data_IF_223141506505
#
_entry.id   IF_223141506505
#
_cell.length_a   1.000
_cell.length_b   1.000
_cell.length_c   1.000
_cell.angle_alpha   90.00
_cell.angle_beta   90.00
_cell.angle_gamma   90.00
#
_symmetry.space_group_name_H-M   'P 1'
#
loop_
_entity.id
_entity.type
_entity.pdbx_description
1 polymer ?
#
# COMPACT_ATOMS: atom_id res chain seq x y z
N UNK A 1 14.68 1.84 -34.89
CA UNK A 1 13.50 2.26 -34.60
C UNK A 1 13.33 3.51 -33.98
N UNK A 2 13.04 4.65 -34.25
CA UNK A 2 12.73 6.02 -33.29
C UNK A 2 12.28 5.34 -32.33
N UNK A 3 12.40 5.88 -30.54
CA UNK A 3 11.47 5.92 -29.73
C UNK A 3 10.56 6.77 -29.65
N UNK A 4 9.35 6.10 -29.16
CA UNK A 4 8.03 6.92 -29.06
C UNK A 4 8.04 8.06 -27.81
N UNK A 5 7.23 8.96 -28.36
CA UNK A 5 7.05 9.80 -27.04
C UNK A 5 6.61 9.60 -26.06
N UNK A 6 7.11 9.95 -24.91
CA UNK A 6 5.94 9.07 -23.58
C UNK A 6 5.97 10.47 -22.53
N UNK A 7 4.51 11.09 -22.20
CA UNK A 7 4.15 12.30 -21.51
C UNK A 7 3.93 11.16 -20.12
N UNK A 8 5.19 11.90 -18.92
CA UNK A 8 5.03 11.38 -17.74
C UNK A 8 4.26 12.53 -16.94
N UNK A 9 2.99 11.83 -16.16
CA UNK A 9 1.88 12.76 -15.37
C UNK A 9 2.12 12.41 -14.11
N UNK A 10 2.58 13.74 -13.04
CA UNK A 10 2.99 13.39 -11.81
C UNK A 10 1.83 14.50 -11.30
N UNK A 11 0.88 13.85 -10.63
CA UNK A 11 -0.27 14.91 -9.49
C UNK A 11 0.78 14.89 -8.43
N UNK A 12 0.14 16.37 -7.83
CA UNK A 12 0.97 16.74 -6.36
C UNK A 12 -0.25 17.98 -6.14
N UNK A 13 -0.04 17.72 -4.34
CA UNK A 13 -0.91 18.06 -3.49
C UNK A 13 -0.33 18.33 -2.25
N UNK A 14 0.19 19.91 -2.19
CA UNK A 14 0.89 20.45 -0.95
C UNK A 14 2.22 19.09 -1.04
N UNK A 15 3.03 18.80 -1.94
CA UNK A 15 3.61 17.26 -1.86
C UNK A 15 5.23 17.94 -2.28
N UNK A 16 5.46 19.16 -1.93
CA UNK A 16 7.33 19.95 -2.56
C UNK A 16 8.20 18.91 -2.12
N UNK A 17 8.24 18.45 -0.58
CA UNK A 17 9.41 17.94 -0.21
C UNK A 17 9.19 16.25 -1.41
N UNK A 18 8.36 16.01 -1.26
CA UNK A 18 8.59 14.34 -2.28
C UNK A 18 8.92 14.83 -3.71
N UNK A 19 8.50 16.00 -4.33
CA UNK A 19 8.71 16.35 -5.55
C UNK A 19 10.21 16.25 -6.12
N UNK A 20 11.54 16.75 -5.52
CA UNK A 20 12.69 16.44 -5.42
C UNK A 20 13.05 15.43 -5.74
N UNK A 21 12.89 13.96 -4.64
CA UNK A 21 13.27 13.08 -5.18
C UNK A 21 12.31 12.06 -6.24
N UNK A 22 11.50 12.26 -6.22
CA UNK A 22 10.59 12.13 -7.89
C UNK A 22 11.34 12.62 -9.19
N UNK A 23 11.15 13.68 -8.97
CA UNK A 23 11.73 14.40 -10.95
C UNK A 23 13.04 14.05 -11.01
N UNK A 24 13.88 14.27 -9.67
CA UNK A 24 15.37 13.76 -10.12
C UNK A 24 15.40 12.26 -10.41
N UNK A 25 14.70 11.43 -9.80
CA UNK A 25 14.97 9.89 -10.33
C UNK A 25 14.14 9.87 -11.64
N UNK A 26 13.62 10.94 -12.39
CA UNK A 26 12.78 10.57 -13.53
C UNK A 26 13.82 11.40 -15.06
N UNK A 27 14.78 12.17 -14.35
CA UNK A 27 15.54 12.66 -15.46
C UNK A 27 16.60 12.02 -15.23
N UNK A 28 17.42 11.31 -14.76
CA UNK A 28 18.18 10.31 -14.51
C UNK A 28 17.83 9.10 -15.01
N UNK A 29 16.76 8.71 -15.70
CA UNK A 29 16.14 7.76 -17.04
C UNK A 29 17.06 7.44 -17.89
N UNK A 30 17.55 6.45 -18.35
CA UNK A 30 18.21 5.88 -19.56
C UNK A 30 17.43 6.61 -20.95
N UNK A 31 16.42 6.53 -20.53
CA UNK A 31 15.19 6.82 -21.94
C UNK A 31 15.51 8.45 -22.04
N UNK A 32 15.98 8.42 -23.67
CA UNK A 32 16.22 10.03 -24.30
C UNK A 32 15.16 10.97 -23.69
N UNK A 33 15.99 11.88 -23.67
CA UNK A 33 15.26 12.87 -23.20
C UNK A 33 14.60 13.72 -24.11
N UNK A 34 14.91 13.84 -25.16
CA UNK A 34 14.09 14.47 -26.31
C UNK A 34 12.66 13.51 -26.97
N UNK A 35 12.75 11.97 -26.22
CA UNK A 35 11.33 11.54 -26.47
C UNK A 35 10.54 11.15 -25.25
N UNK A 36 10.61 11.84 -23.81
CA UNK A 36 9.54 12.03 -22.92
C UNK A 36 9.50 13.81 -22.72
N UNK A 37 8.42 13.83 -21.67
CA UNK A 37 7.69 15.26 -21.71
C UNK A 37 7.46 14.94 -20.21
N UNK A 38 7.59 15.83 -18.80
CA UNK A 38 7.07 15.74 -17.60
C UNK A 38 6.10 16.94 -17.23
N UNK A 39 5.07 16.51 -16.96
CA UNK A 39 3.85 17.04 -16.81
C UNK A 39 3.41 16.94 -15.42
N UNK A 40 3.65 17.98 -15.08
CA UNK A 40 3.08 18.01 -13.20
C UNK A 40 1.68 18.78 -12.96
N UNK A 41 0.75 17.89 -12.40
CA UNK A 41 -0.27 18.79 -12.12
C UNK A 41 -0.52 18.94 -10.90
N UNK A 42 -0.59 20.06 -10.63
CA UNK A 42 -0.86 20.69 -9.09
C UNK A 42 -2.44 20.46 -8.53
N UNK A 43 -2.84 20.48 -7.53
CA UNK A 43 -4.14 20.12 -7.27
C UNK A 43 -4.44 21.36 -6.40
N UNK A 44 -3.96 22.48 -6.46
CA UNK A 44 -4.51 23.28 -5.94
C UNK A 44 -3.70 23.64 -4.57
N UNK A 45 -2.19 23.15 -4.35
CA UNK A 45 -1.22 23.40 -3.65
C UNK A 45 -1.14 24.70 -3.23
N UNK A 46 -0.53 24.63 -1.71
CA UNK A 46 -0.63 25.59 -1.22
C UNK A 46 0.48 26.44 -0.18
N UNK A 47 1.66 25.16 -0.58
CA UNK A 47 2.83 24.76 -0.63
C UNK A 47 3.65 25.55 -1.48
N UNK A 48 5.21 25.62 -1.32
CA UNK A 48 6.04 25.71 -2.33
C UNK A 48 6.32 25.16 -3.67
N UNK A 49 5.92 24.29 -4.03
CA UNK A 49 5.59 23.19 -4.86
C UNK A 49 5.65 23.51 -6.24
N UNK A 50 5.22 24.54 -6.79
CA UNK A 50 5.05 25.10 -8.26
C UNK A 50 5.98 26.10 -8.45
N UNK A 51 6.73 26.48 -7.30
CA UNK A 51 7.42 27.85 -7.47
C UNK A 51 9.31 26.68 -7.49
N UNK A 52 9.43 25.59 -6.35
CA UNK A 52 10.47 24.93 -6.83
C UNK A 52 10.30 24.25 -8.12
N UNK A 53 9.69 23.92 -8.79
CA UNK A 53 9.32 22.81 -9.91
C UNK A 53 9.71 24.15 -10.80
N UNK A 54 9.33 25.25 -10.94
CA UNK A 54 9.95 26.48 -11.84
C UNK A 54 11.21 26.60 -11.80
N UNK A 55 11.72 26.52 -11.01
CA UNK A 55 13.26 26.89 -10.42
C UNK A 55 14.29 25.63 -10.58
N UNK A 56 14.02 24.98 -10.08
CA UNK A 56 14.64 23.46 -10.47
C UNK A 56 14.97 22.37 -11.48
N UNK A 57 13.82 22.50 -12.24
CA UNK A 57 13.02 21.59 -13.11
C UNK A 57 12.14 22.53 -14.39
N UNK A 58 13.22 23.34 -14.74
CA UNK A 58 12.25 24.54 -15.83
C UNK A 58 11.68 24.18 -16.95
N UNK A 59 11.86 22.53 -17.99
CA UNK A 59 11.46 21.92 -18.52
C UNK A 59 10.44 21.38 -18.27
N UNK A 60 10.09 21.22 -16.96
CA UNK A 60 8.83 20.36 -16.47
C UNK A 60 7.37 21.34 -16.60
N UNK A 61 6.43 21.09 -17.44
CA UNK A 61 5.12 21.25 -17.98
C UNK A 61 4.35 21.49 -16.51
N UNK A 62 4.04 22.63 -15.70
CA UNK A 62 3.50 22.44 -14.78
C UNK A 62 1.66 23.12 -15.03
N UNK A 63 0.92 22.73 -14.83
CA UNK A 63 -0.93 22.56 -14.85
C UNK A 63 -1.12 22.87 -13.67
N UNK A 64 -1.76 24.35 -13.43
CA UNK A 64 -2.13 24.28 -11.63
C UNK A 64 -3.81 24.02 -11.73
N UNK A 65 -4.43 23.51 -11.23
CA UNK A 65 -5.86 23.07 -11.07
C UNK A 65 -6.54 24.07 -9.99
N UNK A 66 -7.74 24.44 -10.62
CA UNK A 66 -8.24 25.60 -9.59
C UNK A 66 -8.95 25.67 -8.26
N UNK A 67 -9.07 23.59 -8.06
CA UNK A 67 -8.82 23.09 -6.94
C UNK A 67 -8.57 21.34 -6.94
N UNK A 68 -8.88 20.91 -5.77
CA UNK A 68 -8.10 19.61 -5.35
C UNK A 68 -9.46 18.81 -6.07
N UNK A 69 -9.44 18.11 -7.49
CA UNK A 69 -10.17 17.24 -7.53
C UNK A 69 -9.69 15.64 -7.37
N UNK A 70 -8.91 15.47 -6.62
CA UNK A 70 -8.15 14.46 -6.43
C UNK A 70 -7.21 14.03 -7.44
N UNK A 71 -6.83 12.59 -7.10
CA UNK A 71 -5.82 11.87 -8.14
C UNK A 71 -6.62 11.78 -9.62
N UNK A 72 -8.32 11.16 -9.69
CA UNK A 72 -8.50 11.02 -10.93
C UNK A 72 -8.52 12.14 -11.68
N UNK A 73 -8.90 13.59 -11.29
CA UNK A 73 -9.40 14.94 -11.72
C UNK A 73 -8.16 15.51 -11.96
N UNK A 74 -6.86 15.44 -11.20
CA UNK A 74 -5.65 15.82 -11.45
C UNK A 74 -4.93 15.00 -12.61
N UNK A 75 -5.17 13.69 -12.74
CA UNK A 75 -4.73 12.57 -13.93
C UNK A 75 -5.30 13.07 -15.01
N UNK A 76 -6.66 13.18 -15.03
CA UNK A 76 -7.42 13.94 -16.39
C UNK A 76 -6.94 15.03 -16.72
N UNK A 77 -6.75 16.18 -15.72
CA UNK A 77 -6.10 17.32 -16.49
C UNK A 77 -4.88 17.04 -16.88
N UNK A 78 -3.62 16.06 -16.70
CA UNK A 78 -2.51 15.74 -17.33
C UNK A 78 -2.77 15.01 -18.59
N UNK A 79 -3.75 14.27 -18.55
CA UNK A 79 -3.90 13.23 -20.00
C UNK A 79 -4.25 14.37 -20.78
N UNK A 80 -5.04 15.15 -20.73
CA UNK A 80 -5.54 16.26 -21.58
C UNK A 80 -4.31 17.42 -22.63
N UNK A 81 -2.82 17.27 -21.73
CA UNK A 81 -2.08 17.85 -22.18
C UNK A 81 -1.01 17.09 -22.59
N UNK A 82 -0.92 16.17 -22.76
CA UNK A 82 -0.13 14.70 -22.91
C UNK A 82 0.12 14.75 -24.28
N UNK A 83 1.08 14.81 -24.58
CA UNK A 83 1.76 14.44 -26.43
C UNK A 83 1.91 12.80 -26.85
N UNK A 84 2.29 12.56 -26.16
CA UNK A 84 3.12 11.59 -26.38
C UNK A 84 2.04 10.04 -26.95
N UNK A 85 2.78 9.46 -27.14
CA UNK A 85 2.01 7.85 -27.86
C UNK A 85 1.91 7.07 -26.78
N UNK A 86 2.57 6.88 -25.81
CA UNK A 86 2.36 6.49 -24.66
C UNK A 86 2.50 7.41 -23.03
N UNK A 87 1.69 7.10 -22.27
CA UNK A 87 1.21 8.15 -21.37
C UNK A 87 1.83 7.15 -19.62
N UNK A 88 2.33 7.77 -19.58
CA UNK A 88 2.89 7.48 -17.93
C UNK A 88 1.73 8.27 -16.89
N UNK A 89 1.50 7.28 -15.60
CA UNK A 89 0.77 7.61 -14.48
C UNK A 89 2.36 7.83 -13.62
N UNK A 90 2.55 8.29 -12.72
CA UNK A 90 3.79 8.32 -11.78
C UNK A 90 3.06 9.14 -10.73
N UNK A 91 2.77 8.40 -9.00
CA UNK A 91 2.86 9.34 -7.80
C UNK A 91 3.84 10.06 -7.71
N UNK A 92 3.91 11.14 -7.35
CA UNK A 92 5.18 12.74 -6.67
C UNK A 92 5.61 12.04 -5.22
N UNK A 93 5.66 10.78 -4.99
CA UNK A 93 6.00 9.77 -4.22
C UNK A 93 6.55 8.74 -3.80
N UNK A 94 7.06 8.23 -5.71
CA UNK A 94 7.42 7.56 -6.16
C UNK A 94 9.12 7.96 -6.87
N UNK A 95 9.84 7.31 -6.73
CA UNK A 95 11.14 7.43 -7.16
C UNK A 95 11.27 5.91 -8.70
N UNK A 96 12.21 6.23 -9.49
CA UNK A 96 11.91 5.58 -10.21
C UNK A 96 13.40 4.69 -10.93
N UNK A 97 13.58 3.60 -11.13
CA UNK A 97 15.42 2.95 -11.35
C UNK A 97 15.35 3.49 -12.77
N UNK A 98 16.90 4.01 -12.99
CA UNK A 98 17.16 4.06 -14.52
C UNK A 98 16.69 3.71 -15.83
N UNK A 99 16.65 2.00 -15.44
CA UNK A 99 15.32 1.78 -16.54
C UNK A 99 14.65 1.43 -17.01
N UNK A 100 13.90 2.17 -15.97
CA UNK A 100 12.31 1.89 -15.74
C UNK A 100 11.40 2.62 -16.81
N UNK A 101 11.93 3.57 -17.44
CA UNK A 101 11.03 4.05 -18.44
C UNK A 101 10.89 3.27 -19.54
N UNK A 102 12.36 2.97 -20.02
CA UNK A 102 12.27 1.74 -21.08
C UNK A 102 11.93 0.34 -21.07
N UNK A 103 12.11 0.01 -19.26
CA UNK A 103 11.01 -1.56 -19.42
C UNK A 103 9.50 -1.60 -19.99
N UNK A 104 9.09 -0.30 -19.28
CA UNK A 104 7.24 -0.16 -19.77
C UNK A 104 7.24 0.13 -20.88
N UNK A 105 7.73 0.69 -21.54
CA UNK A 105 7.92 1.33 -23.30
C UNK A 105 8.29 -0.61 -24.13
N UNK A 106 8.92 -0.93 -23.54
CA UNK A 106 9.48 -2.42 -23.90
C UNK A 106 8.25 -3.41 -23.89
N UNK A 107 7.54 -3.00 -22.80
CA UNK A 107 6.35 -4.01 -22.67
C UNK A 107 5.37 -4.12 -23.17
N UNK A 108 5.10 -2.23 -23.49
CA UNK A 108 3.73 -2.05 -24.16
C UNK A 108 3.77 -2.12 -25.11
N UNK A 109 5.02 -2.37 -26.33
CA UNK A 109 5.31 -2.51 -27.63
C UNK A 109 4.62 -3.95 -28.20
N UNK A 110 3.90 -4.77 -27.19
CA UNK A 110 2.76 -5.92 -28.09
C UNK A 110 1.37 -5.36 -28.23
N UNK A 111 1.45 -5.56 -29.21
CA UNK A 111 -0.25 -5.14 -29.88
C UNK A 111 -1.04 -5.26 -29.04
N UNK A 112 -1.49 -6.18 -28.66
CA UNK A 112 -2.67 -6.58 -27.55
C UNK A 112 -2.36 -5.80 -26.16
N UNK A 113 -1.39 -5.01 -25.71
CA UNK A 113 -1.41 -4.83 -24.36
C UNK A 113 -1.48 -3.34 -24.49
N UNK A 114 -2.60 -3.06 -23.36
CA UNK A 114 -3.30 -1.56 -23.26
C UNK A 114 -2.18 -0.79 -22.24
N UNK A 115 -2.24 -1.63 -20.73
CA UNK A 115 -1.54 -0.49 -20.03
C UNK A 115 -0.46 -1.65 -19.41
N UNK A 116 0.79 -0.77 -18.94
CA UNK A 116 1.87 -1.72 -18.55
C UNK A 116 2.09 -1.31 -16.86
N UNK A 117 2.07 -2.19 -15.71
CA UNK A 117 2.32 -1.89 -14.60
C UNK A 117 3.75 -2.16 -14.13
N UNK A 118 4.44 -1.24 -13.50
CA UNK A 118 5.45 -1.22 -12.61
C UNK A 118 5.43 -2.49 -11.71
N UNK A 119 7.13 -3.03 -11.26
CA UNK A 119 6.94 -4.01 -10.07
C UNK A 119 7.85 -2.25 -8.83
N UNK A 120 6.82 -2.20 -7.67
CA UNK A 120 7.39 -1.24 -6.69
C UNK A 120 7.46 -2.20 -5.32
N UNK A 121 8.57 -1.07 -5.08
CA UNK A 121 9.40 -1.82 -4.09
C UNK A 121 8.93 -0.77 -3.10
N UNK A 122 9.09 -0.96 -1.65
CA UNK A 122 8.85 0.49 -0.52
C UNK A 122 10.51 1.13 -0.63
N UNK A 123 10.10 2.45 -0.56
CA UNK A 123 11.51 3.53 -0.49
C UNK A 123 12.53 3.28 0.16
N UNK A 124 12.71 2.09 1.21
CA UNK A 124 13.88 1.52 1.80
C UNK A 124 13.65 -0.27 1.96
N UNK A 125 14.83 -0.94 1.75
CA UNK A 125 15.19 -2.36 2.03
C UNK A 125 15.05 -2.55 3.39
N UNK A 126 14.43 -3.78 3.39
CA UNK A 126 14.25 -4.07 5.00
C UNK A 126 15.53 -5.56 5.48
N UNK A 127 16.08 -6.13 6.85
CA UNK A 127 16.89 -6.86 7.04
C UNK A 127 16.23 -7.43 8.28
N UNK A 128 16.53 -8.70 8.26
CA UNK A 128 15.73 -9.62 9.32
C UNK A 128 16.01 -9.90 10.49
N UNK A 129 16.31 -9.98 11.31
CA UNK A 129 16.85 -10.33 12.41
C UNK A 129 16.01 -11.50 13.26
N UNK A 130 16.63 -12.56 13.32
CA UNK A 130 16.16 -13.69 14.13
C UNK A 130 16.48 -13.49 16.06
N UNK A 131 15.89 -13.50 16.83
CA UNK A 131 16.46 -13.36 18.36
C UNK A 131 15.33 -14.91 19.00
N UNK A 132 16.78 -15.13 19.60
CA UNK A 132 16.72 -16.70 20.16
C UNK A 132 16.52 -16.37 21.78
N UNK A 133 15.64 -16.59 22.58
CA UNK A 133 15.76 -16.71 23.96
C UNK A 133 15.78 -18.07 24.39
N UNK A 134 15.88 -18.36 25.80
CA UNK A 134 15.42 -19.78 26.46
C UNK A 134 13.96 -20.21 26.72
N UNK A 135 13.17 -20.44 26.61
CA UNK A 135 12.09 -21.18 26.62
C UNK A 135 12.24 -21.99 28.13
N UNK A 136 10.41 -21.01 28.87
CA UNK A 136 10.33 -21.41 30.16
C UNK A 136 9.11 -21.87 30.22
N UNK A 137 8.69 -23.23 30.56
CA UNK A 137 7.21 -23.49 30.53
C UNK A 137 6.66 -23.66 32.47
N UNK A 138 5.84 -22.70 32.59
CA UNK A 138 5.57 -22.32 33.97
C UNK A 138 4.45 -23.46 33.91
N UNK A 139 4.72 -24.44 35.38
CA UNK A 139 4.08 -25.50 35.93
C UNK A 139 2.90 -25.17 36.72
N UNK A 140 2.75 -23.62 37.26
CA UNK A 140 2.01 -23.31 38.99
C UNK A 140 1.36 -22.46 38.06
N UNK A 141 1.10 -22.18 36.71
CA UNK A 141 -0.02 -20.83 36.79
C UNK A 141 -1.31 -21.72 35.76
N UNK A 142 -1.67 -22.38 37.11
CA UNK A 142 -2.81 -23.25 37.45
C UNK A 142 -4.40 -22.79 37.35
N UNK A 143 -4.69 -22.29 36.28
CA UNK A 143 -6.81 -22.15 35.94
C UNK A 143 -6.94 -20.84 35.37
N UNK A 144 -6.91 -20.67 34.49
CA UNK A 144 -7.75 -19.62 33.62
C UNK A 144 -7.50 -18.24 33.20
N UNK A 145 -7.41 -17.95 31.76
CA UNK A 145 -7.99 -18.12 30.69
C UNK A 145 -7.49 -18.53 29.51
N UNK A 146 -7.45 -19.52 28.67
CA UNK A 146 -6.95 -19.32 27.22
C UNK A 146 -5.79 -19.89 27.16
N UNK A 147 -5.41 -21.10 27.68
CA UNK A 147 -4.48 -21.86 26.64
C UNK A 147 -2.81 -21.55 26.51
N UNK A 148 -2.33 -22.29 27.79
CA UNK A 148 -0.71 -22.52 27.15
C UNK A 148 0.01 -21.90 26.11
N UNK A 149 1.20 -21.03 26.82
CA UNK A 149 1.81 -20.33 25.91
C UNK A 149 3.48 -20.29 26.87
N UNK A 150 4.72 -21.13 25.84
CA UNK A 150 6.09 -21.01 26.94
C UNK A 150 6.14 -19.53 26.19
N UNK A 151 6.90 -18.96 27.31
CA UNK A 151 6.97 -18.06 27.45
C UNK A 151 8.60 -17.61 27.23
N UNK A 152 9.17 -16.82 26.28
CA UNK A 152 10.44 -16.69 26.38
C UNK A 152 10.74 -15.16 26.72
N UNK A 153 10.94 -14.29 25.73
CA UNK A 153 11.35 -12.54 26.87
C UNK A 153 10.48 -11.84 25.91
N UNK A 154 10.34 -10.80 27.03
CA UNK A 154 9.19 -9.65 26.16
C UNK A 154 9.90 -8.65 25.72
N UNK A 155 9.50 -8.30 24.25
CA UNK A 155 10.48 -6.91 23.63
C UNK A 155 9.26 -6.07 23.74
N UNK A 156 9.96 -4.82 24.26
CA UNK A 156 9.31 -3.02 23.87
C UNK A 156 9.37 -2.83 22.55
N UNK A 157 9.08 -1.80 22.34
CA UNK A 157 9.40 -1.14 20.97
C UNK A 157 11.04 -1.22 20.51
N UNK A 158 11.30 -1.63 18.86
CA UNK A 158 12.53 -1.76 18.58
C UNK A 158 12.73 0.08 18.12
N UNK A 159 13.33 0.67 18.17
CA UNK A 159 13.60 2.00 18.35
C UNK A 159 14.76 1.93 17.40
N UNK A 160 14.11 2.55 16.38
CA UNK A 160 15.17 2.86 14.82
C UNK A 160 15.68 4.45 15.26
N UNK A 161 16.91 4.65 14.59
CA UNK A 161 16.95 6.19 14.23
C UNK A 161 16.18 7.60 14.34
N UNK A 162 14.94 6.71 13.69
CA UNK A 162 14.05 8.00 13.44
C UNK A 162 12.26 7.38 13.81
N UNK A 163 11.33 7.92 14.11
CA UNK A 163 10.24 7.38 14.66
C UNK A 163 9.60 7.03 13.14
N UNK A 164 9.79 7.31 12.32
CA UNK A 164 9.15 6.87 11.14
C UNK A 164 9.55 5.70 10.59
N UNK A 165 10.83 5.40 11.38
CA UNK A 165 11.15 4.28 10.91
C UNK A 165 11.26 3.31 11.78
N UNK A 166 10.77 3.46 13.32
CA UNK A 166 10.26 2.89 13.84
C UNK A 166 8.81 1.84 13.51
N UNK A 167 7.93 2.97 12.97
CA UNK A 167 6.39 2.53 13.19
C UNK A 167 6.77 1.95 11.31
N UNK A 168 8.03 1.31 10.74
CA UNK A 168 8.03 0.33 9.67
C UNK A 168 8.82 -0.98 10.22
N UNK A 169 8.43 -1.28 11.34
CA UNK A 169 9.21 -2.40 12.21
C UNK A 169 7.94 -3.43 12.03
N UNK A 170 8.21 -4.48 11.13
CA UNK A 170 7.46 -5.55 11.14
C UNK A 170 7.68 -7.06 12.58
N UNK A 171 7.03 -7.17 13.30
CA UNK A 171 7.64 -8.46 14.02
C UNK A 171 6.66 -9.68 13.32
N UNK A 172 7.35 -10.66 12.85
CA UNK A 172 7.22 -11.76 11.94
C UNK A 172 6.19 -12.67 12.72
N UNK A 173 7.15 -13.87 12.77
CA UNK A 173 7.01 -15.13 13.56
C UNK A 173 7.28 -14.71 14.73
N UNK A 174 7.22 -15.44 15.77
CA UNK A 174 7.60 -16.33 17.19
C UNK A 174 6.92 -15.03 18.23
N UNK A 175 6.07 -14.64 18.32
CA UNK A 175 5.20 -13.70 19.57
C UNK A 175 3.69 -14.64 19.80
N UNK A 176 3.44 -13.99 20.84
CA UNK A 176 2.54 -13.68 21.07
C UNK A 176 2.24 -12.17 22.18
N UNK A 177 0.38 -12.73 22.20
CA UNK A 177 -0.15 -11.20 22.82
C UNK A 177 -0.08 -11.24 23.95
N UNK A 178 0.14 -9.80 24.72
CA UNK A 178 -0.49 -9.54 26.37
C UNK A 178 -1.93 -9.29 25.91
N UNK A 179 -2.66 -9.61 26.85
CA UNK A 179 -4.16 -8.99 27.21
C UNK A 179 -3.73 -7.92 27.72
N UNK A 180 -4.32 -6.54 28.39
CA UNK A 180 -4.28 -5.62 28.92
C UNK A 180 -3.21 -4.41 28.90
N UNK A 181 -3.53 -2.91 28.39
CA UNK A 181 -2.62 -1.84 28.54
C UNK A 181 -2.19 -1.67 27.09
N UNK A 182 -2.12 -0.17 27.11
CA UNK A 182 -0.97 0.58 26.14
C UNK A 182 0.27 -0.74 25.56
N UNK A 183 -0.17 -0.21 24.23
CA UNK A 183 0.26 -0.92 22.70
C UNK A 183 1.98 -0.31 22.90
N UNK A 184 2.80 -1.75 23.25
CA UNK A 184 3.61 -2.01 21.99
C UNK A 184 4.66 -3.05 22.35
N UNK A 185 4.51 -3.96 23.52
CA UNK A 185 5.05 -4.74 24.33
C UNK A 185 4.72 -6.40 23.90
N UNK A 186 5.45 -6.98 23.07
CA UNK A 186 5.27 -8.66 22.76
C UNK A 186 6.01 -9.61 23.25
N UNK A 187 5.53 -11.00 23.89
CA UNK A 187 6.28 -11.71 24.20
C UNK A 187 7.02 -12.61 22.97
N UNK A 188 8.26 -13.23 23.32
CA UNK A 188 8.18 -14.42 22.30
C UNK A 188 8.06 -15.54 22.50
N UNK A 189 8.21 -16.36 21.83
CA UNK A 189 8.09 -18.13 22.06
C UNK A 189 9.37 -18.82 22.10
N UNK A 190 10.29 -18.07 22.29
CA UNK A 190 11.84 -18.43 22.33
C UNK A 190 12.52 -18.09 20.95
N UNK A 191 11.63 -18.35 19.90
CA UNK A 191 11.91 -17.87 18.40
C UNK A 191 11.69 -16.86 17.37
N UNK A 192 11.95 -15.24 17.21
CA UNK A 192 11.19 -14.88 17.09
C UNK A 192 11.68 -13.85 15.53
N UNK A 193 11.20 -13.82 15.00
CA UNK A 193 11.59 -12.98 13.58
C UNK A 193 11.20 -11.28 13.58
N UNK A 194 11.86 -10.62 13.57
CA UNK A 194 11.81 -8.84 13.64
C UNK A 194 12.28 -8.45 11.93
N UNK A 195 11.33 -7.86 11.23
CA UNK A 195 11.82 -7.32 10.00
C UNK A 195 11.97 -5.65 10.12
N UNK A 196 13.41 -5.41 9.85
CA UNK A 196 13.85 -3.74 10.15
C UNK A 196 13.62 -3.23 9.37
N UNK A 197 13.13 -1.93 9.02
CA UNK A 197 14.04 -0.91 7.64
C UNK A 197 15.70 -0.47 7.97
N UNK A 198 15.92 -0.92 6.59
CA UNK A 198 17.06 -0.45 6.39
C UNK A 198 17.59 0.66 5.73
N UNK A 199 18.22 2.02 5.92
CA UNK A 199 18.25 2.84 5.05
C UNK A 199 20.28 2.89 5.35
N UNK A 200 20.31 3.69 4.28
CA UNK A 200 21.76 3.43 4.22
C UNK A 200 22.36 3.98 5.10
N UNK A 201 22.27 4.75 5.86
CA UNK A 201 22.57 5.77 6.88
C UNK A 201 22.64 5.13 8.01
N UNK A 202 21.96 4.19 8.50
CA UNK A 202 21.60 3.12 10.08
C UNK A 202 22.85 2.31 9.87
N UNK A 203 23.69 2.96 11.41
CA UNK A 203 24.08 1.74 11.70
C UNK A 203 24.15 0.93 12.62
N UNK A 204 22.83 1.77 13.45
CA UNK A 204 22.72 1.21 15.53
C UNK A 204 21.42 1.17 15.17
N UNK A 205 20.55 0.19 15.75
CA UNK A 205 19.50 -0.61 16.19
C UNK A 205 19.48 -0.41 17.74
N UNK A 206 18.45 -0.29 18.26
CA UNK A 206 18.46 -0.26 19.76
C UNK A 206 17.32 -0.92 20.00
N UNK A 207 17.53 -2.23 20.62
CA UNK A 207 16.12 -3.15 21.07
C UNK A 207 16.19 -3.50 22.43
N UNK A 208 14.99 -2.61 23.08
CA UNK A 208 14.59 -2.50 24.61
C UNK A 208 14.31 -4.53 24.85
N UNK A 209 14.75 -5.01 25.91
CA UNK A 209 14.35 -6.63 26.26
C UNK A 209 13.97 -6.60 27.42
N UNK A 210 13.10 -6.92 27.93
CA UNK A 210 12.91 -7.34 29.57
C UNK A 210 12.78 -8.70 29.54
N UNK A 211 13.72 -8.84 30.96
CA UNK A 211 13.79 -10.29 31.69
C UNK A 211 12.03 -10.80 31.86
N UNK A 212 12.02 -12.54 32.17
CA UNK A 212 11.36 -13.23 32.39
C UNK A 212 10.45 -12.61 33.44
N UNK A 213 9.68 -12.81 33.78
CA UNK A 213 9.27 -12.73 35.35
C UNK A 213 9.63 -13.31 36.52
N UNK A 214 9.77 -12.12 37.50
CA UNK A 214 10.79 -12.96 39.34
C UNK A 214 10.61 -14.63 39.74
N UNK A 215 9.49 -14.94 39.15
CA UNK A 215 8.48 -16.34 39.74
C UNK A 215 9.68 -17.41 38.73
N UNK A 216 10.37 -17.22 38.15
CA UNK A 216 11.69 -17.70 37.04
C UNK A 216 12.88 -17.61 37.63
N UNK A 217 12.96 -18.08 38.75
CA UNK A 217 14.64 -17.79 38.93
C UNK A 217 15.99 -18.49 38.45
N UNK A 218 15.59 -18.18 36.75
CA UNK A 218 16.60 -18.54 35.92
C UNK A 218 17.15 -17.55 35.03
N UNK A 219 18.45 -17.65 34.61
CA UNK A 219 19.09 -16.43 33.65
C UNK A 219 18.79 -17.26 32.12
N UNK A 220 18.37 -15.86 31.50
CA UNK A 220 17.66 -16.64 30.31
C UNK A 220 18.87 -15.92 29.03
N UNK A 221 19.39 -17.09 28.38
CA UNK A 221 20.59 -16.67 27.43
C UNK A 221 19.39 -15.76 26.00
N UNK A 222 20.08 -15.04 25.63
CA UNK A 222 20.00 -14.42 24.41
C UNK A 222 20.39 -14.13 23.58
N UNK A 223 20.58 -14.96 21.74
CA UNK A 223 20.96 -14.49 20.72
C UNK A 223 20.57 -13.54 19.99
N UNK A 224 20.94 -12.88 19.04
CA UNK A 224 20.65 -12.03 17.91
C UNK A 224 21.29 -12.32 16.80
N UNK A 225 20.69 -12.97 15.37
CA UNK A 225 21.41 -13.20 14.75
C UNK A 225 20.62 -12.25 13.25
N UNK A 226 21.55 -11.75 12.38
CA UNK A 226 21.13 -11.59 11.01
C UNK A 226 21.59 -12.70 9.93
N UNK A 227 20.68 -13.59 9.43
CA UNK A 227 20.54 -14.50 8.80
C UNK A 227 21.11 -15.86 9.73
N UNK A 228 22.35 -16.15 9.29
CA UNK A 228 23.29 -17.01 9.98
C UNK A 228 24.16 -16.41 11.05
N UNK A 229 24.49 -15.23 10.70
CA UNK A 229 25.54 -14.31 11.68
C UNK A 229 25.38 -13.73 12.70
N UNK A 230 25.76 -14.44 13.81
CA UNK A 230 25.94 -14.16 15.14
C UNK A 230 25.82 -12.58 14.98
N UNK A 231 25.17 -11.60 15.79
CA UNK A 231 25.52 -9.96 16.01
C UNK A 231 25.60 -9.84 17.43
N UNK A 232 25.28 -10.66 18.69
CA UNK A 232 24.76 -10.77 19.77
C UNK A 232 24.70 -11.56 20.65
N UNK A 233 25.48 -11.61 21.82
CA UNK A 233 25.10 -12.88 22.45
C UNK A 233 25.01 -12.49 24.42
N UNK A 234 24.49 -12.58 24.72
CA UNK A 234 24.18 -12.21 25.85
C UNK A 234 23.22 -12.51 26.83
N UNK A 235 23.23 -12.66 28.24
CA UNK A 235 22.14 -13.00 29.48
C UNK A 235 21.46 -11.79 30.03
N UNK A 236 19.78 -12.37 30.25
CA UNK A 236 19.23 -11.42 30.98
C UNK A 236 18.06 -12.50 32.15
N UNK A 237 18.08 -11.35 33.07
CA UNK A 237 18.09 -12.15 34.40
C UNK A 237 16.65 -11.39 34.59
N UNK A 238 16.15 -12.29 35.27
CA UNK A 238 14.31 -11.98 36.26
C UNK A 238 14.15 -10.67 36.08
N UNK A 239 12.86 -9.94 36.18
CA UNK A 239 12.35 -8.72 35.92
C UNK A 239 13.70 -7.89 35.36
N UNK A 240 14.75 -7.88 34.92
CA UNK A 240 15.76 -7.31 34.16
C UNK A 240 15.13 -6.33 33.07
N UNK A 241 15.29 -5.15 33.02
CA UNK A 241 15.09 -4.39 31.84
C UNK A 241 16.84 -4.18 31.41
N UNK A 242 16.97 -4.77 30.00
CA UNK A 242 17.98 -4.40 29.76
C UNK A 242 17.91 -3.76 28.22
N UNK A 243 18.50 -2.53 27.52
CA UNK A 243 18.56 -1.69 26.19
C UNK A 243 19.89 -2.99 25.61
N UNK A 244 19.51 -3.55 24.21
CA UNK A 244 20.53 -4.36 23.28
C UNK A 244 21.11 -3.06 22.15
N UNK A 245 21.86 -2.96 22.19
CA UNK A 245 22.20 -2.39 21.18
C UNK A 245 22.90 -2.93 19.81
N UNK A 246 22.57 -2.93 18.69
CA UNK A 246 22.92 -3.90 17.72
C UNK A 246 23.63 -3.15 16.33
N UNK A 247 24.69 -3.40 16.72
CA UNK A 247 25.33 -2.55 15.37
C UNK A 247 25.51 -3.63 14.01
N UNK A 248 25.06 -3.10 12.76
CA UNK A 248 24.93 -3.90 11.58
C UNK A 248 25.70 -3.48 10.54
N UNK A 249 26.81 -3.32 10.40
CA UNK A 249 27.38 -2.48 9.07
C UNK A 249 26.82 -2.57 8.06
N UNK A 250 27.14 -1.28 7.03
CA UNK A 250 26.43 -0.93 5.85
C UNK A 250 27.17 -2.52 4.54
N UNK A 251 28.02 -3.01 4.70
CA UNK A 251 28.13 -4.36 4.16
C UNK A 251 27.73 -5.48 4.48
N UNK A 252 27.59 -6.05 6.19
CA UNK A 252 26.55 -6.63 6.63
C UNK A 252 24.56 -6.56 6.13
N UNK A 253 24.01 -5.40 6.18
CA UNK A 253 23.07 -5.33 5.54
C UNK A 253 22.68 -5.10 4.30
N UNK A 254 23.77 -4.71 3.81
CA UNK A 254 23.66 -4.97 1.95
C UNK A 254 23.68 -5.98 1.66
N UNK A 255 24.71 -7.11 1.98
CA UNK A 255 24.56 -8.05 1.61
C UNK A 255 23.38 -9.17 2.29
N UNK A 256 22.85 -8.75 3.07
CA UNK A 256 21.32 -9.65 3.94
C UNK A 256 19.89 -8.62 3.58
N UNK A 257 20.30 -7.91 2.94
CA UNK A 257 18.65 -7.18 2.83
C UNK A 257 17.42 -7.38 2.37
N UNK A 258 16.36 -7.37 2.41
CA UNK A 258 15.40 -7.58 1.78
C UNK A 258 14.41 -6.94 0.72
N UNK A 259 14.45 -6.25 -0.37
CA UNK A 259 13.39 -5.67 -1.08
C UNK A 259 11.96 -6.50 -0.59
N UNK A 260 11.72 -5.30 -0.48
CA UNK A 260 9.29 -5.98 0.04
C UNK A 260 8.60 -5.50 -1.07
N UNK A 261 8.01 -6.56 -2.13
CA UNK A 261 7.39 -6.07 -2.82
C UNK A 261 5.88 -5.29 -2.19
N UNK A 262 5.92 -3.97 -2.55
CA UNK A 262 4.98 -2.71 -2.33
C UNK A 262 3.49 -3.31 -2.94
N UNK A 263 3.59 -3.16 -4.38
CA UNK A 263 2.95 -3.39 -5.45
C UNK A 263 3.53 -4.03 -6.86
N UNK A 264 2.50 -4.99 -7.15
CA UNK A 264 3.07 -5.39 -8.77
C UNK A 264 1.92 -6.05 -9.46
N UNK A 265 0.59 -4.99 -9.47
CA UNK A 265 -0.71 -4.68 -9.62
C UNK A 265 -1.86 -5.12 -8.86
N UNK A 266 -2.76 -4.81 -8.69
CA UNK A 266 -3.89 -5.22 -8.36
C UNK A 266 -4.77 -6.18 -8.63
N UNK A 267 -5.22 -6.90 -7.54
CA UNK A 267 -6.29 -8.10 -6.95
C UNK A 267 -7.51 -7.92 -6.99
N UNK A 268 -8.09 -8.49 -7.52
CA UNK A 268 -9.81 -7.36 -6.94
C UNK A 268 -10.32 -9.16 -6.77
N UNK A 269 -11.51 -9.06 -5.88
CA UNK A 269 -12.24 -10.13 -5.56
C UNK A 269 -13.45 -10.14 -6.06
N UNK A 270 -14.32 -11.32 -6.19
CA UNK A 270 -15.61 -11.46 -6.48
C UNK A 270 -16.47 -10.26 -5.86
N UNK A 271 -16.25 -10.21 -4.48
CA UNK A 271 -16.88 -8.88 -3.72
C UNK A 271 -16.55 -7.51 -4.38
N UNK A 272 -15.73 -7.48 -5.08
CA UNK A 272 -15.42 -5.74 -5.69
C UNK A 272 -14.13 -5.38 -4.58
N UNK A 273 -13.98 -6.24 -3.81
CA UNK A 273 -12.80 -5.66 -2.73
C UNK A 273 -11.45 -5.66 -3.77
N UNK A 274 -10.68 -5.00 -3.70
CA UNK A 274 -9.02 -5.23 -4.24
C UNK A 274 -8.19 -4.73 -3.23
N UNK A 275 -7.01 -5.20 -3.65
CA UNK A 275 -5.82 -5.51 -2.75
C UNK A 275 -4.54 -5.24 -3.66
N UNK A 276 -3.11 -4.71 -3.20
CA UNK A 276 -1.58 -4.75 -3.79
C UNK A 276 -1.46 -6.06 -4.18
N UNK A 277 -1.00 -6.82 -5.37
CA UNK A 277 -0.59 -8.10 -5.69
C UNK A 277 0.82 -7.57 -4.63
N UNK A 278 1.28 -8.10 -3.90
CA UNK A 278 1.99 -8.44 -2.66
C UNK A 278 2.13 -7.96 -1.59
N UNK A 279 0.50 -6.95 -1.30
CA UNK A 279 0.13 -7.68 -0.26
C UNK A 279 -0.38 -8.58 0.39
N UNK A 280 -0.38 -9.25 1.06
CA UNK A 280 -0.56 -10.67 2.13
C UNK A 280 -1.06 -10.33 3.24
N UNK A 281 -2.39 -10.67 3.45
CA UNK A 281 -3.18 -11.28 4.95
C UNK A 281 -2.39 -12.56 5.66
N UNK A 282 -1.95 -11.69 6.81
CA UNK A 282 -1.52 -13.31 7.18
C UNK A 282 -2.80 -13.72 8.73
N UNK A 283 -3.44 -14.68 8.75
CA UNK A 283 -3.93 -15.02 10.21
C UNK A 283 -3.32 -15.61 10.83
N UNK A 284 -3.06 -14.68 12.16
CA UNK A 284 -2.91 -15.27 13.24
C UNK A 284 -3.94 -15.79 14.23
N UNK A 285 -3.31 -16.67 14.99
CA UNK A 285 -4.53 -17.39 16.22
C UNK A 285 -5.43 -16.17 16.59
N UNK A 286 -4.89 -15.11 17.33
CA UNK A 286 -4.91 -13.54 17.75
C UNK A 286 -5.64 -12.33 16.76
N UNK A 287 -4.73 -11.94 15.64
CA UNK A 287 -4.89 -10.94 14.79
C UNK A 287 -4.65 -11.35 12.96
N UNK A 288 -5.03 -10.37 12.46
CA UNK A 288 -5.31 -10.62 10.75
C UNK A 288 -4.51 -9.29 10.62
N UNK A 289 -3.17 -9.81 10.39
CA UNK A 289 -1.82 -8.79 9.89
C UNK A 289 -1.77 -8.43 8.15
N UNK A 290 -2.09 -7.49 7.64
CA UNK A 290 -1.43 -7.20 6.12
C UNK A 290 0.30 -7.19 6.74
N UNK A 291 0.54 -7.86 5.89
CA UNK A 291 2.56 -8.17 5.80
C UNK A 291 2.69 -8.19 3.89
N UNK A 292 3.79 -7.50 3.46
CA UNK A 292 3.93 -7.55 1.87
C UNK A 292 4.87 -8.45 1.57
N UNK A 293 4.95 -9.39 0.55
CA UNK A 293 5.98 -10.40 0.13
C UNK A 293 7.37 -9.47 -0.35
N UNK A 294 8.41 -10.87 0.00
CA UNK A 294 9.72 -10.56 -0.27
C UNK A 294 9.96 -10.51 -1.48
N UNK A 295 10.48 -9.63 -2.29
CA UNK A 295 10.98 -10.33 -4.11
C UNK A 295 11.56 -11.24 -4.17
N UNK A 296 11.07 -12.50 -5.24
CA UNK A 296 11.54 -13.40 -5.48
C UNK A 296 10.98 -13.97 -6.76
N UNK A 297 11.61 -15.17 -7.52
CA UNK A 297 11.48 -15.64 -8.65
C UNK A 297 10.01 -15.18 -9.11
N UNK A 298 8.99 -15.62 -8.21
CA UNK A 298 7.58 -14.98 -8.24
C UNK A 298 7.35 -14.07 -9.26
N UNK A 299 8.33 -12.93 -8.88
CA UNK A 299 7.71 -11.53 -9.16
C UNK A 299 8.84 -11.14 -10.34
N UNK A 300 10.17 -11.78 -10.63
CA UNK A 300 10.95 -11.88 -11.42
C UNK A 300 10.29 -12.24 -13.09
N UNK A 301 8.70 -12.59 -13.32
CA UNK A 301 7.93 -13.07 -14.66
C UNK A 301 7.08 -12.05 -14.90
N UNK A 302 7.15 -11.60 -16.04
CA UNK A 302 5.99 -10.80 -16.38
C UNK A 302 4.64 -11.86 -16.64
N UNK A 303 3.64 -10.84 -16.02
CA UNK A 303 2.01 -11.70 -15.71
C UNK A 303 0.93 -10.59 -16.53
N UNK A 304 -0.12 -11.67 -17.33
CA UNK A 304 -1.55 -10.62 -17.25
C UNK A 304 -2.01 -10.32 -16.24
N UNK A 305 -2.26 -8.70 -16.16
CA UNK A 305 -3.02 -8.23 -14.69
C UNK A 305 -4.20 -8.43 -15.31
N UNK A 306 -5.62 -7.84 -14.03
CA UNK A 306 -6.58 -7.42 -14.17
C UNK A 306 -7.03 -6.51 -14.36
N UNK A 307 -5.96 -5.70 -12.87
CA UNK A 307 -6.09 -4.01 -13.05
C UNK A 307 -4.50 -3.72 -12.30
N UNK A 308 -4.20 -2.59 -13.47
CA UNK A 308 -2.74 -1.95 -13.09
C UNK A 308 -2.57 -1.34 -11.68
N UNK A 309 -1.75 -0.81 -10.99
CA UNK A 309 -1.58 0.28 -10.12
C UNK A 309 -1.25 1.95 -10.76
N UNK A 310 -1.82 2.24 -10.43
CA UNK A 310 -1.81 4.45 -10.85
C UNK A 310 -0.21 4.89 -10.13
N UNK A 311 0.09 3.96 -9.14
CA UNK A 311 1.24 5.09 -8.84
C UNK A 311 2.39 5.37 -9.68
N UNK A 312 2.64 3.88 -10.46
CA UNK A 312 3.78 3.49 -11.63
C UNK A 312 2.99 2.84 -13.13
N UNK A 313 2.36 3.11 -13.73
CA UNK A 313 1.78 2.60 -14.90
C UNK A 313 1.71 2.98 -16.12
N UNK A 314 2.05 2.69 -17.49
CA UNK A 314 2.14 2.67 -18.90
C UNK A 314 0.67 2.89 -19.41
N UNK A 315 0.15 3.36 -19.82
CA UNK A 315 -1.09 3.54 -20.38
C UNK A 315 -0.56 4.15 -21.73
N UNK A 316 -1.66 3.30 -23.13
CA UNK A 316 -1.21 3.69 -24.62
C UNK A 316 -2.45 4.45 -24.75
N UNK A 317 -2.10 5.89 -25.71
CA UNK A 317 -2.83 6.73 -25.83
C UNK A 317 -4.26 6.17 -26.70
N UNK A 318 -3.87 5.11 -27.60
CA UNK A 318 -5.08 4.85 -28.11
C UNK A 318 -6.20 3.58 -26.73
N UNK A 319 -5.90 3.42 -25.81
CA UNK A 319 -6.35 3.00 -24.73
C UNK A 319 -7.31 4.44 -24.28
N UNK A 320 -6.66 5.42 -23.96
CA UNK A 320 -7.63 6.86 -23.47
C UNK A 320 -8.43 6.76 -24.49
N UNK A 321 -7.78 7.32 -25.89
CA UNK A 321 -9.41 7.39 -26.88
C UNK A 321 -10.01 6.47 -27.04
N UNK A 322 -9.71 5.04 -26.94
CA UNK A 322 -11.26 4.32 -26.25
C UNK A 322 -11.63 3.95 -25.50
N UNK A 323 -11.63 3.80 -24.63
CA UNK A 323 -12.01 3.89 -23.34
C UNK A 323 -12.46 5.35 -22.27
N UNK A 324 -12.17 6.38 -22.89
CA UNK A 324 -11.98 7.20 -21.59
C UNK A 324 -11.05 7.67 -20.91
N UNK A 325 -11.17 8.50 -19.75
CA UNK A 325 -9.99 9.39 -19.01
C UNK A 325 -10.94 8.52 -17.64
N UNK A 326 -10.21 9.33 -16.55
CA UNK A 326 -10.81 8.43 -15.08
C UNK A 326 -12.35 8.92 -15.04
N UNK A 327 -13.12 8.59 -14.29
CA UNK A 327 -14.08 8.84 -14.01
C UNK A 327 -13.96 9.78 -12.40
N UNK A 328 -14.37 11.15 -12.81
CA UNK A 328 -13.84 11.87 -11.71
C UNK A 328 -14.86 11.77 -10.60
N UNK A 329 -15.51 10.76 -10.18
CA UNK A 329 -16.28 11.04 -9.51
C UNK A 329 -15.77 9.93 -8.57
N UNK A 330 -14.87 9.09 -8.54
CA UNK A 330 -13.88 8.75 -7.85
C UNK A 330 -13.33 9.32 -6.65
N UNK A 331 -12.75 10.14 -7.11
CA UNK A 331 -11.93 11.57 -6.96
C UNK A 331 -10.55 10.35 -6.55
N UNK A 332 -10.38 9.44 -5.57
CA UNK A 332 -8.72 9.03 -5.25
C UNK A 332 -9.53 7.10 -4.60
N UNK A 333 -8.37 6.44 -4.85
CA UNK A 333 -8.59 5.06 -4.70
C UNK A 333 -9.93 4.59 -5.62
N UNK A 334 -9.35 3.50 -6.41
CA UNK A 334 -10.32 2.45 -7.50
C UNK A 334 -10.41 3.09 -8.84
N UNK A 335 -9.72 4.31 -9.17
CA UNK A 335 -9.70 5.03 -10.44
C UNK A 335 -9.32 4.21 -11.18
N UNK A 336 -7.97 3.68 -11.01
CA UNK A 336 -6.81 2.68 -11.53
C UNK A 336 -7.39 1.78 -12.28
N UNK A 337 -8.50 0.95 -11.23
CA UNK A 337 -9.15 -0.27 -11.09
C UNK A 337 -10.27 -0.14 -11.86
N UNK A 338 -10.95 0.76 -12.09
CA UNK A 338 -11.67 1.03 -13.34
C UNK A 338 -12.00 1.18 -14.71
N UNK A 339 -10.49 2.20 -14.69
CA UNK A 339 -9.85 2.12 -15.81
C UNK A 339 -9.40 1.05 -16.60
N UNK A 340 -8.86 0.22 -15.69
CA UNK A 340 -8.26 -1.30 -15.78
C UNK A 340 -9.35 -1.97 -16.16
N UNK A 341 -10.77 -2.16 -15.70
CA UNK A 341 -11.67 -2.97 -15.94
C UNK A 341 -11.82 -2.46 -17.35
N UNK A 342 -12.15 -1.02 -18.00
CA UNK A 342 -12.66 -0.91 -18.65
C UNK A 342 -11.70 -1.04 -20.24
N UNK A 343 -10.46 -1.22 -19.94
CA UNK A 343 -9.69 -1.42 -20.64
C UNK A 343 -9.46 -2.80 -21.19
N UNK A 344 -9.38 -3.68 -19.78
CA UNK A 344 -9.34 -4.87 -19.80
C UNK A 344 -11.35 -5.63 -20.62
N UNK A 345 -12.18 -4.76 -20.50
CA UNK A 345 -13.69 -5.07 -21.40
C UNK A 345 -13.71 -4.69 -22.78
N UNK A 346 -12.28 -3.62 -23.19
CA UNK A 346 -12.46 -3.41 -24.38
C UNK A 346 -11.15 -4.21 -25.55
N UNK A 347 -11.05 -5.25 -24.59
CA UNK A 347 -10.12 -6.47 -25.08
C UNK A 347 -8.79 -5.83 -25.23
N UNK A 348 -7.91 -5.01 -24.55
CA UNK A 348 -6.83 -5.19 -24.05
C UNK A 348 -6.17 -5.67 -23.02
N UNK A 349 -4.81 -6.07 -23.02
CA UNK A 349 -4.26 -6.51 -22.00
C UNK A 349 -3.61 -6.07 -21.30
N UNK A 350 -3.39 -6.07 -19.84
CA UNK A 350 -2.96 -5.68 -19.02
C UNK A 350 -1.82 -6.07 -18.31
N UNK A 351 -0.47 -5.64 -18.31
CA UNK A 351 0.75 -6.21 -18.10
C UNK A 351 1.24 -5.77 -17.40
N UNK A 352 2.06 -6.55 -15.87
CA UNK A 352 2.84 -6.34 -15.68
C UNK A 352 4.30 -6.52 -15.85
N UNK A 353 5.41 -5.56 -15.60
CA UNK A 353 6.91 -5.47 -16.23
C UNK A 353 7.25 -5.61 -15.00
N UNK A 354 8.00 -7.06 -14.40
CA UNK A 354 8.89 -7.43 -13.39
C UNK A 354 10.21 -5.93 -13.60
N UNK A 355 10.96 -6.08 -14.67
CA UNK A 355 12.31 -5.59 -14.87
C UNK A 355 11.74 -3.59 -14.63
N UNK A 356 10.26 -3.51 -14.90
CA UNK A 356 10.45 -1.57 -14.94
C UNK A 356 10.33 -1.64 -13.04
N UNK A 357 11.14 -1.32 -12.58
CA UNK A 357 11.48 -1.15 -11.04
C UNK A 357 11.18 0.42 -10.48
N UNK A 358 10.24 0.40 -9.59
CA UNK A 358 9.82 2.16 -8.72
C UNK A 358 10.28 1.71 -6.99
N UNK A 359 10.18 2.45 -6.43
CA UNK A 359 10.18 2.57 -5.21
C UNK A 359 9.33 3.96 -4.91
N UNK A 360 8.48 3.30 -3.71
CA UNK A 360 7.32 3.84 -3.02
C UNK A 360 7.52 4.48 -1.35
N UNK A 361 7.42 5.87 -1.90
CA UNK A 361 6.62 5.99 0.23
C UNK A 361 5.49 5.86 0.42
N UNK A 362 5.25 4.60 0.91
CA UNK A 362 4.11 4.24 0.82
C UNK A 362 3.29 4.78 1.63
N UNK A 363 2.32 5.50 1.39
CA UNK A 363 0.78 5.98 2.48
C UNK A 363 1.57 7.25 2.91
N UNK A 364 2.88 7.99 2.87
CA UNK A 364 2.84 9.35 2.98
C UNK A 364 2.34 10.74 2.41
N UNK A 365 1.84 10.49 1.13
CA UNK A 365 0.32 11.29 0.64
C UNK A 365 -1.05 11.35 0.88
N UNK A 366 -1.46 9.69 1.49
CA UNK A 366 -2.67 9.76 2.60
C UNK A 366 -2.41 9.75 4.37
N UNK A 367 -2.72 11.03 4.24
CA UNK A 367 -2.52 10.76 6.03
C UNK A 367 -3.44 9.80 7.03
N UNK A 368 -2.90 8.71 7.22
CA UNK A 368 -3.37 8.23 8.23
C UNK A 368 -4.63 8.62 9.38
N UNK A 369 -4.40 9.86 9.38
CA UNK A 369 -5.21 10.74 10.57
C UNK A 369 -6.35 11.01 10.32
N UNK A 370 -6.84 10.60 9.04
CA UNK A 370 -8.44 10.85 8.05
C UNK A 370 -8.83 9.30 7.70
N UNK A 371 -9.11 8.50 8.80
CA UNK A 371 -9.58 7.38 8.53
C UNK A 371 -11.22 7.59 8.05
N UNK A 372 -12.05 8.58 8.51
CA UNK A 372 -13.25 8.64 7.76
C UNK A 372 -12.94 8.85 6.64
N UNK A 373 -12.20 9.65 6.07
CA UNK A 373 -11.70 10.04 4.20
C UNK A 373 -11.82 8.83 3.72
N UNK A 374 -10.80 7.67 3.76
CA UNK A 374 -10.54 6.48 3.28
C UNK A 374 -11.52 6.00 3.58
N UNK A 375 -11.79 5.21 4.60
CA UNK A 375 -13.26 4.54 4.61
C UNK A 375 -14.46 5.19 3.67
N UNK A 376 -14.50 6.41 3.48
CA UNK A 376 -15.76 6.86 2.94
C UNK A 376 -15.39 6.73 1.46
N UNK A 377 -14.38 6.97 0.97
CA UNK A 377 -13.66 6.84 -0.38
C UNK A 377 -13.81 5.46 -1.02
N UNK A 378 -13.22 4.30 0.21
CA UNK A 378 -12.83 2.86 -0.51
C UNK A 378 -14.80 2.62 -0.47
N UNK A 379 -15.26 2.53 0.91
CA UNK A 379 -16.65 1.91 0.35
C UNK A 379 -17.33 2.64 -0.72
N UNK A 380 -16.94 4.16 -0.70
CA UNK A 380 -18.06 4.64 -2.17
C UNK A 380 -17.99 4.28 -3.18
N UNK A 381 -16.32 4.09 -3.60
CA UNK A 381 -15.55 3.85 -4.85
C UNK A 381 -16.39 1.91 -5.38
N UNK A 382 -16.04 1.62 -4.01
CA UNK A 382 -16.10 -0.01 -4.26
C UNK A 382 -17.37 -0.14 -5.03
N UNK A 383 -18.65 1.11 -3.96
CA UNK A 383 -20.11 0.55 -4.88
C UNK A 383 -20.11 1.03 -6.10
N UNK A 384 -19.40 1.95 -6.58
CA UNK A 384 -19.21 3.04 -7.98
C UNK A 384 -18.75 1.84 -8.80
N UNK A 385 -17.55 0.84 -8.30
CA UNK A 385 -17.07 -0.17 -9.44
C UNK A 385 -18.35 -1.58 -9.36
N UNK A 386 -18.57 -1.95 -8.19
CA UNK A 386 -19.93 -3.00 -8.36
C UNK A 386 -20.76 -2.75 -9.01
N UNK A 387 -21.58 -1.67 -9.38
CA UNK A 387 -22.80 -0.92 -9.68
C UNK A 387 -22.67 -1.22 -11.34
N UNK A 388 -21.21 -0.21 -11.96
CA UNK A 388 -20.85 -0.52 -12.99
C UNK A 388 -20.39 -1.50 -13.94
N UNK A 389 -19.21 -2.32 -13.35
CA UNK A 389 -18.37 -3.43 -13.23
C UNK A 389 -19.11 -5.19 -13.03
N UNK A 390 -20.21 -5.23 -11.86
CA UNK A 390 -20.43 -6.80 -11.71
C UNK A 390 -21.36 -6.37 -12.27
N UNK A 391 -22.10 -7.93 -12.58
CA UNK A 391 -23.83 -8.51 -12.27
C UNK A 391 -24.52 -8.03 -11.46
N UNK A 392 -25.73 -7.57 -11.43
CA UNK A 392 -26.55 -6.85 -10.67
C UNK A 392 -26.97 -7.73 -9.41
N UNK A 393 -26.94 -8.81 -9.33
CA UNK A 393 -27.08 -9.71 -8.18
C UNK A 393 -25.74 -9.77 -7.50
N UNK A 394 -24.95 -9.83 -7.75
CA UNK A 394 -23.29 -9.16 -6.61
C UNK A 394 -23.54 -8.46 -6.51
N UNK A 395 -23.90 -6.85 -7.06
CA UNK A 395 -24.27 -5.75 -6.45
C UNK A 395 -25.01 -5.82 -5.05
N UNK A 396 -26.68 -6.57 -5.77
CA UNK A 396 -27.18 -5.95 -4.79
C UNK A 396 -27.12 -6.79 -3.69
N UNK A 397 -26.15 -8.28 -3.54
CA UNK A 397 -25.81 -8.83 -2.10
C UNK A 397 -24.68 -7.81 -1.56
N UNK A 398 -23.80 -7.46 -2.34
CA UNK A 398 -23.08 -6.61 -1.75
C UNK A 398 -23.11 -4.82 -0.98
N UNK A 399 -24.63 -4.32 -1.71
CA UNK A 399 -25.01 -3.69 -1.07
C UNK A 399 -25.63 -3.78 0.28
N UNK A 400 -26.68 -4.85 0.30
CA UNK A 400 -27.50 -5.27 1.27
C UNK A 400 -26.39 -5.55 2.40
N UNK A 401 -25.31 -6.28 2.01
CA UNK A 401 -23.93 -6.32 3.36
C UNK A 401 -23.81 -4.89 3.92
N UNK A 402 -23.43 -3.81 2.68
CA UNK A 402 -22.82 -2.70 3.36
C UNK A 402 -24.07 -1.65 3.95
N UNK A 403 -25.45 -2.23 3.93
CA UNK A 403 -26.27 -1.62 4.48
C UNK A 403 -26.45 -1.80 5.73
N UNK A 404 -26.33 -3.47 6.15
CA UNK A 404 -26.41 -4.13 7.70
C UNK A 404 -25.13 -3.43 8.42
N UNK A 405 -23.88 -3.22 7.55
CA UNK A 405 -23.19 -3.16 8.14
C UNK A 405 -22.98 -1.63 8.49
N UNK A 406 -23.32 -0.62 7.93
CA UNK A 406 -23.71 0.87 8.28
C UNK A 406 -24.92 0.84 9.47
N UNK A 407 -26.11 -0.02 9.38
CA UNK A 407 -26.93 -0.04 10.56
C UNK A 407 -26.20 -0.64 11.77
N UNK A 408 -25.71 -1.84 11.46
CA UNK A 408 -25.13 -1.91 12.85
C UNK A 408 -24.12 -1.33 13.31
N UNK A 409 -22.86 -0.68 12.79
CA UNK A 409 -22.23 0.61 13.31
C UNK A 409 -23.04 1.61 13.99
N UNK A 410 -24.03 2.09 13.17
CA UNK A 410 -25.10 2.96 14.02
C UNK A 410 -25.59 2.92 15.10
N UNK A 411 -26.09 1.47 15.19
CA UNK A 411 -26.69 0.92 16.28
C UNK A 411 -25.48 0.68 17.56
N UNK A 412 -24.54 0.45 17.30
CA UNK A 412 -23.34 -0.46 18.21
C UNK A 412 -22.89 1.31 18.58
N UNK A 413 -22.49 2.45 18.07
CA UNK A 413 -22.27 3.64 17.85
C UNK A 413 -23.11 4.40 19.10
N UNK A 414 -24.99 4.49 18.82
CA UNK A 414 -25.51 4.65 19.72
C UNK A 414 -25.55 4.13 21.04
N UNK A 415 -25.48 2.95 21.20
CA UNK A 415 -25.40 1.76 22.06
C UNK A 415 -24.25 2.07 23.26
N UNK A 416 -22.80 2.43 22.93
CA UNK A 416 -21.94 2.65 23.45
C UNK A 416 -22.14 3.81 24.10
N UNK A 417 -22.33 5.13 23.20
CA UNK A 417 -22.75 6.41 24.06
C UNK A 417 -24.09 6.24 25.33
N UNK A 418 -24.96 5.32 25.22
CA UNK A 418 -26.11 5.57 25.86
C UNK A 418 -25.49 4.39 27.23
N UNK A 419 -24.08 3.63 27.25
CA UNK A 419 -23.88 2.86 27.82
C UNK A 419 -22.53 3.56 29.00
N UNK A 420 -22.40 5.26 28.14
CA UNK A 420 -21.05 5.84 28.46
C UNK A 420 -19.95 5.20 28.65
N UNK A 421 -19.54 3.94 27.42
CA UNK A 421 -18.08 3.36 27.80
C UNK A 421 -17.57 4.01 26.65
N UNK A 422 -16.48 4.17 26.96
CA UNK A 422 -15.54 4.85 26.13
C UNK A 422 -14.56 4.08 26.26
N UNK A 423 -13.87 3.71 24.74
CA UNK A 423 -12.70 2.83 24.33
C UNK A 423 -12.65 3.57 23.12
N UNK A 424 -11.52 3.25 22.72
CA UNK A 424 -10.60 2.99 21.32
C UNK A 424 -11.66 2.24 20.36
N UNK A 425 -12.20 1.18 20.92
CA UNK A 425 -13.28 0.51 19.98
C UNK A 425 -14.38 1.19 19.57
N UNK A 426 -14.89 2.08 20.63
CA UNK A 426 -16.36 2.92 20.47
C UNK A 426 -15.27 3.87 19.44
N UNK A 427 -14.25 4.64 18.94
CA UNK A 427 -13.78 5.62 18.65
C UNK A 427 -13.96 5.13 17.52
N UNK A 428 -13.17 4.25 16.85
CA UNK A 428 -13.31 3.32 15.64
C UNK A 428 -14.47 2.99 15.04
N UNK A 429 -15.28 2.54 15.69
CA UNK A 429 -16.82 2.72 15.34
C UNK A 429 -17.60 3.12 14.83
N UNK A 430 -17.36 4.32 15.86
CA UNK A 430 -17.83 5.44 15.12
C UNK A 430 -17.41 6.55 14.20
N UNK A 431 -15.94 6.22 13.94
CA UNK A 431 -15.88 6.85 12.83
C UNK A 431 -15.94 6.22 11.31
N UNK A 432 -16.02 4.82 11.09
CA UNK A 432 -16.77 3.74 10.42
C UNK A 432 -18.13 4.19 9.93
N UNK A 433 -19.16 4.36 11.14
CA UNK A 433 -20.29 4.75 10.61
C UNK A 433 -20.31 6.37 10.11
N UNK A 434 -19.32 7.29 10.41
CA UNK A 434 -19.26 8.46 9.94
C UNK A 434 -18.82 8.03 8.25
N UNK A 435 -17.86 7.40 8.18
CA UNK A 435 -17.52 7.16 6.74
C UNK A 435 -18.59 6.58 5.86
N UNK A 436 -18.96 5.60 6.32
CA UNK A 436 -19.80 4.46 5.40
C UNK A 436 -21.29 5.50 5.68
N UNK A 437 -21.69 6.51 5.76
CA UNK A 437 -22.93 7.24 5.94
C UNK A 437 -22.58 8.41 4.99
N UNK A 438 -21.02 8.79 4.87
CA UNK A 438 -20.77 9.65 3.95
C UNK A 438 -20.57 8.96 2.33
N UNK A 439 -20.64 8.22 2.18
CA UNK A 439 -20.16 7.00 1.12
C UNK A 439 -21.38 6.89 0.41
N UNK A 440 -22.42 6.26 1.63
CA UNK A 440 -23.78 5.91 1.07
C UNK A 440 -24.71 7.71 0.59
N UNK A 441 -24.34 8.58 1.17
CA UNK A 441 -25.31 10.19 0.50
C UNK A 441 -24.56 10.09 -0.65
N UNK A 442 -23.12 9.77 -0.60
CA UNK A 442 -22.15 10.31 -2.23
C UNK A 442 -22.81 9.09 -3.18
N UNK A 443 -22.83 7.81 -2.66
CA UNK A 443 -23.41 6.99 -3.74
C UNK A 443 -24.78 6.97 -4.24
N UNK A 444 -25.66 7.67 -3.44
CA UNK A 444 -26.99 8.19 -4.06
C UNK A 444 -26.88 9.43 -4.79
N UNK A 445 -25.98 10.27 -4.61
CA UNK A 445 -25.96 11.15 -5.20
C UNK A 445 -25.76 11.18 -6.86
N UNK A 446 -24.78 10.10 -7.07
CA UNK A 446 -23.91 9.71 -8.46
C UNK A 446 -24.76 8.32 -9.24
N UNK A 447 -25.86 7.33 -8.38
CA UNK A 447 -26.64 6.56 -8.80
C UNK A 447 -27.37 6.27 -10.17
N UNK A 448 -27.67 7.86 -10.38
CA UNK A 448 -28.07 7.40 -11.90
C UNK A 448 -27.31 7.83 -13.16
N UNK A 449 -26.47 8.33 -13.28
CA UNK A 449 -25.12 8.21 -13.63
C UNK A 449 -24.35 7.25 -13.91
N UNK A 450 -24.22 6.94 -12.92
CA UNK A 450 -23.61 5.33 -12.41
C UNK A 450 -24.10 4.09 -13.39
N UNK A 451 -25.86 4.05 -12.97
CA UNK A 451 -26.74 3.19 -14.06
C UNK A 451 -26.28 3.55 -15.70
N UNK A 452 -26.31 4.71 -15.98
CA UNK A 452 -26.40 4.89 -16.84
C UNK A 452 -24.67 4.47 -18.10
N UNK A 453 -23.90 5.06 -16.93
CA UNK A 453 -22.63 4.32 -17.23
C UNK A 453 -22.25 2.80 -17.45
N UNK A 454 -23.02 2.07 -16.89
CA UNK A 454 -23.35 0.58 -16.76
C UNK A 454 -23.80 0.70 -18.02
N UNK A 455 -25.20 1.26 -18.27
CA UNK A 455 -25.50 0.67 -19.79
C UNK A 455 -24.48 1.36 -21.27
N UNK A 456 -24.09 2.23 -20.66
CA UNK A 456 -23.10 2.71 -22.13
C UNK A 456 -22.07 1.22 -21.93
N UNK A 457 -21.40 1.44 -20.97
CA UNK A 457 -19.87 0.34 -21.19
C UNK A 457 -20.57 -1.20 -21.85
N UNK A 458 -21.50 -1.33 -21.00
CA UNK A 458 -22.07 -2.73 -21.58
C UNK A 458 -22.62 -2.55 -23.16
N UNK A 459 -23.25 -1.61 -24.14
CA UNK A 459 -22.68 -1.53 -25.22
C UNK A 459 -21.59 -1.61 -26.04
N UNK A 460 -21.01 -0.78 -25.47
CA UNK A 460 -19.82 -0.31 -25.93
C UNK A 460 -18.60 -1.28 -26.01
N UNK A 461 -18.54 -2.05 -24.71
CA UNK A 461 -17.26 -2.98 -24.72
C UNK A 461 -17.71 -4.36 -24.95
N UNK A 462 -16.46 -5.00 -25.26
CA UNK A 462 -16.18 -7.02 -26.20
C UNK A 462 -16.37 -7.69 -25.33
N UNK A 463 -15.99 -7.53 -23.57
CA UNK A 463 -15.66 -8.32 -23.10
C UNK A 463 -17.03 -8.14 -22.24
N UNK A 464 -18.21 -9.04 -21.82
CA UNK A 464 -19.51 -8.96 -21.12
C UNK A 464 -18.68 -8.71 -19.66
N UNK A 465 -19.81 -8.50 -18.69
CA UNK A 465 -19.99 -8.43 -17.46
C UNK A 465 -19.37 -9.66 -16.98
N UNK A 466 -20.17 -10.86 -17.28
CA UNK A 466 -20.22 -12.38 -16.99
C UNK A 466 -19.00 -13.11 -17.24
N UNK A 467 -18.02 -12.73 -17.91
CA UNK A 467 -16.94 -12.99 -18.08
C UNK A 467 -15.69 -12.71 -17.28
N UNK A 468 -15.92 -11.08 -16.25
CA UNK A 468 -15.44 -10.70 -15.32
C UNK A 468 -15.55 -11.89 -14.10
N UNK A 469 -16.89 -12.28 -14.01
CA UNK A 469 -16.63 -12.94 -12.93
C UNK A 469 -16.29 -14.63 -13.06
N UNK A 470 -15.90 -15.21 -14.58
CA UNK A 470 -15.44 -16.78 -14.77
C UNK A 470 -13.85 -15.82 -14.29
N UNK A 471 -13.36 -14.87 -14.72
CA UNK A 471 -12.22 -14.71 -14.36
C UNK A 471 -11.46 -14.33 -12.80
N UNK A 472 -12.29 -13.91 -12.26
CA UNK A 472 -12.72 -14.05 -10.74
C UNK A 472 -12.52 -14.82 -9.71
N UNK A 473 -13.61 -16.08 -10.21
CA UNK A 473 -13.40 -17.28 -9.51
C UNK A 473 -12.28 -18.40 -10.46
#
# INVERSE_FOLDING_TARGET
MEKPLVSIIIVNFNGKDLLKDCLKAVFKSSYPKKNFEVILVDNDSHDESVKFVHHYFPSVQVIENLDNQGFAGGSNSGFKHAKGDYIVLLNSDVRVDTNWLQELVLAARQKSVGIVCSKLYFDIPFIELKITSGIEILPDVQKGIDGFSPLGILIEDIVCDSKQKSNLVWYMNGFYRKNEGKISSRWTNGNANVLLPFAQNVENYSISIHGIPETIHKETPIKVYLNDILLLKDVIRPKQVKPLNIRISKSQASANFHWLIQNAGNVIFANGLSRDRGSVIRRDESETKEFYDFDSEYYNVPKKLLAACGASCLIKREVIDKVGLFDDAYFMYYEDIDLSLRTWRANWDILYAPKSIAYHKHRVTTNKQDSIFMIRMLEKNRLYLLLTHFPLHIFAYEFIFFLSRLLFTLAMTKLFQFTAYYSEYQFMLSEKAKGRKQAFIEFRKNFKRLLWSRFYQNKMMVRNINELVKYLY
#
